data_IF_832540627863
#
_entry.id   IF_832540627863
#
_cell.length_a   1.000
_cell.length_b   1.000
_cell.length_c   1.000
_cell.angle_alpha   90.00
_cell.angle_beta   90.00
_cell.angle_gamma   90.00
#
_symmetry.space_group_name_H-M   'P 1'
#
loop_
_entity.id
_entity.type
_entity.pdbx_description
1 polymer ?
#
# COMPACT_ATOMS: atom_id res chain seq x y z
N UNK A 1 -5.66 -18.07 -10.45
CA UNK A 1 -5.03 -17.05 -10.95
C UNK A 1 -4.06 -15.99 -10.36
N UNK A 2 -3.04 -15.65 -10.14
CA UNK A 2 -2.48 -14.74 -9.24
C UNK A 2 -2.66 -13.20 -9.84
N UNK A 3 -3.20 -12.54 -8.99
CA UNK A 3 -2.99 -10.77 -9.22
C UNK A 3 -1.19 -10.57 -9.12
N UNK A 4 -0.63 -9.92 -9.88
CA UNK A 4 0.42 -9.20 -9.99
C UNK A 4 0.60 -7.92 -9.76
N UNK A 5 1.53 -7.41 -8.73
CA UNK A 5 2.06 -6.38 -7.96
C UNK A 5 3.31 -6.06 -8.67
N UNK A 6 2.98 -4.75 -9.16
CA UNK A 6 4.32 -4.08 -9.13
C UNK A 6 4.68 -3.11 -7.92
N UNK A 7 6.42 -3.17 -7.83
CA UNK A 7 6.13 -2.33 -6.09
C UNK A 7 7.90 -2.03 -6.78
N UNK A 8 8.26 -0.50 -6.25
CA UNK A 8 9.59 0.15 -6.26
C UNK A 8 10.71 -0.86 -5.05
N UNK A 9 9.90 -1.49 -4.04
CA UNK A 9 10.76 -1.43 -2.35
C UNK A 9 9.77 -2.81 -2.48
N UNK A 10 10.44 -4.00 -1.91
CA UNK A 10 9.82 -5.07 -0.63
C UNK A 10 10.41 -5.15 0.22
N UNK A 11 9.20 -5.10 1.28
CA UNK A 11 9.65 -4.88 2.74
C UNK A 11 8.44 -5.85 3.40
N UNK A 12 8.96 -6.47 4.72
CA UNK A 12 7.56 -6.61 5.43
C UNK A 12 6.41 -6.08 5.81
N UNK A 13 6.51 -4.67 6.14
CA UNK A 13 4.73 -3.81 6.15
C UNK A 13 4.35 -4.07 4.68
N UNK A 14 4.99 -3.72 3.86
CA UNK A 14 4.06 -4.48 2.32
C UNK A 14 3.68 -5.58 2.04
N UNK A 15 4.28 -6.92 2.52
CA UNK A 15 4.61 -7.57 2.38
C UNK A 15 3.01 -8.49 3.04
N UNK A 16 2.80 -8.01 4.25
CA UNK A 16 2.20 -8.03 5.72
C UNK A 16 0.77 -7.64 5.01
N UNK A 17 0.54 -6.55 4.77
CA UNK A 17 -0.04 -6.03 4.37
C UNK A 17 -1.51 -6.70 2.70
N UNK A 18 -0.39 -6.27 1.94
CA UNK A 18 -0.94 -7.06 1.04
C UNK A 18 -1.51 -8.64 1.11
N UNK A 19 -0.81 -9.44 1.80
CA UNK A 19 -1.03 -10.98 2.07
C UNK A 19 -2.13 -10.95 3.07
N UNK A 20 -2.49 -9.74 4.00
CA UNK A 20 -3.44 -9.99 4.45
C UNK A 20 -4.99 -9.29 4.14
N UNK A 21 -4.62 -8.32 3.08
CA UNK A 21 -5.77 -7.70 1.98
C UNK A 21 -6.15 -8.57 1.18
N UNK A 22 -5.31 -9.42 0.18
CA UNK A 22 -5.71 -9.91 -1.11
C UNK A 22 -5.85 -11.39 -0.43
N UNK A 23 -4.81 -12.27 0.26
CA UNK A 23 -4.78 -13.64 0.84
C UNK A 23 -6.26 -14.19 1.38
N UNK A 24 -5.70 -13.21 2.58
CA UNK A 24 -6.16 -13.66 4.05
C UNK A 24 -7.87 -13.03 3.71
N UNK A 25 -8.22 -11.93 3.44
CA UNK A 25 -9.49 -11.09 3.79
C UNK A 25 -10.41 -11.77 2.13
N UNK A 26 -9.88 -11.75 0.92
CA UNK A 26 -10.23 -11.62 -0.36
C UNK A 26 -9.74 -12.83 -1.12
N UNK A 27 -9.23 -13.70 -0.48
CA UNK A 27 -9.17 -15.30 -0.88
C UNK A 27 -8.25 -15.12 -2.49
N UNK A 28 -7.62 -14.02 -2.74
CA UNK A 28 -6.97 -14.00 -4.16
C UNK A 28 -5.36 -13.90 -3.96
N UNK A 29 -4.59 -14.89 -4.21
CA UNK A 29 -3.45 -15.05 -4.29
C UNK A 29 -2.84 -13.93 -5.45
N UNK A 30 -1.42 -13.50 -4.68
CA UNK A 30 -0.48 -12.31 -5.08
C UNK A 30 0.33 -12.86 -5.43
N UNK A 31 1.05 -12.24 -6.39
CA UNK A 31 2.87 -12.01 -6.58
C UNK A 31 3.33 -11.02 -7.03
N UNK A 32 4.55 -10.50 -6.56
CA UNK A 32 5.32 -9.22 -6.27
C UNK A 32 6.40 -9.39 -7.69
N UNK A 33 6.43 -8.28 -8.36
CA UNK A 33 7.77 -7.98 -9.12
C UNK A 33 8.38 -6.67 -8.97
N UNK A 34 9.56 -6.48 -9.08
CA UNK A 34 10.54 -5.83 -9.33
C UNK A 34 10.65 -5.11 -10.98
N UNK A 35 9.92 -6.01 -11.52
CA UNK A 35 10.61 -6.09 -13.01
C UNK A 35 9.53 -4.93 -14.19
N UNK A 36 9.69 -3.82 -14.54
CA UNK A 36 8.33 -2.93 -15.01
C UNK A 36 8.46 -3.92 -16.53
N UNK A 37 10.04 -4.83 -17.04
CA UNK A 37 9.54 -5.54 -18.35
C UNK A 37 8.63 -6.66 -18.23
N UNK A 38 8.67 -7.27 -16.74
CA UNK A 38 7.75 -9.00 -16.38
C UNK A 38 6.34 -8.37 -16.52
N UNK A 39 6.24 -7.02 -15.55
CA UNK A 39 4.91 -6.22 -14.91
C UNK A 39 4.31 -5.83 -16.48
N UNK A 40 4.88 -5.46 -17.60
CA UNK A 40 4.09 -4.98 -18.69
C UNK A 40 3.78 -5.96 -19.62
N UNK A 41 4.76 -7.22 -19.95
CA UNK A 41 4.11 -7.73 -20.28
C UNK A 41 3.53 -8.88 -19.91
N UNK A 42 2.78 -8.68 -18.73
CA UNK A 42 2.23 -9.68 -17.47
C UNK A 42 0.69 -9.36 -18.74
N UNK A 43 0.11 -10.43 -18.72
CA UNK A 43 -1.55 -10.64 -19.40
C UNK A 43 -2.56 -10.57 -18.92
N UNK A 44 -2.47 -10.79 -17.59
CA UNK A 44 -3.07 -11.09 -16.26
C UNK A 44 -3.67 -9.98 -15.75
N UNK A 45 -4.44 -9.91 -14.94
CA UNK A 45 -4.80 -8.47 -13.41
C UNK A 45 -3.64 -8.15 -12.78
N UNK A 46 -3.33 -6.97 -13.13
CA UNK A 46 -2.19 -6.25 -12.26
C UNK A 46 -2.03 -5.03 -12.36
N UNK A 47 -2.30 -4.78 -10.93
CA UNK A 47 -1.93 -3.23 -10.03
C UNK A 47 -0.43 -3.10 -9.93
N UNK A 48 -0.16 -1.69 -9.85
CA UNK A 48 1.10 -0.93 -9.25
C UNK A 48 1.06 -0.47 -7.94
N UNK A 49 1.79 -0.52 -7.26
CA UNK A 49 1.88 0.26 -5.59
C UNK A 49 3.52 1.12 -6.08
N UNK A 50 3.15 2.17 -5.99
CA UNK A 50 4.60 3.00 -6.07
C UNK A 50 4.39 4.41 -5.80
N UNK A 51 5.14 5.13 -5.62
CA UNK A 51 5.42 7.28 -5.49
C UNK A 51 5.06 7.65 -6.50
N UNK A 52 5.45 6.84 -7.82
CA UNK A 52 5.02 8.16 -8.89
C UNK A 52 4.04 6.59 -9.53
N UNK A 53 3.53 7.40 -10.55
CA UNK A 53 2.56 6.57 -11.66
C UNK A 53 3.53 6.12 -12.54
N UNK A 54 3.31 5.01 -13.31
CA UNK A 54 3.70 4.31 -14.22
C UNK A 54 2.82 3.75 -15.00
N UNK A 55 3.23 4.61 -16.04
CA UNK A 55 2.11 4.24 -17.45
C UNK A 55 0.68 4.45 -17.52
N UNK A 56 -0.21 3.56 -18.29
CA UNK A 56 -1.99 3.95 -17.85
C UNK A 56 -2.17 2.46 -17.09
N UNK A 57 -1.68 2.18 -16.11
CA UNK A 57 -2.33 1.16 -14.94
C UNK A 57 -2.67 1.74 -13.76
N UNK A 58 -3.59 0.85 -13.51
CA UNK A 58 -4.06 1.03 -12.09
C UNK A 58 -2.85 0.74 -11.01
N UNK A 59 -2.84 2.36 -10.54
CA UNK A 59 -1.57 2.47 -9.94
C UNK A 59 -2.92 2.91 -8.49
N UNK A 60 -1.57 2.41 -7.01
CA UNK A 60 -1.55 2.54 -5.93
C UNK A 60 -0.59 3.34 -5.49
N UNK A 61 -0.75 4.75 -5.28
CA UNK A 61 0.38 5.34 -5.10
C UNK A 61 0.44 4.99 -3.64
N UNK A 62 2.18 5.10 -2.97
CA UNK A 62 2.41 4.57 -2.05
C UNK A 62 3.07 5.84 -1.43
N UNK A 63 2.46 5.89 0.46
CA UNK A 63 2.99 6.90 1.17
C UNK A 63 4.03 6.33 1.72
N UNK A 64 4.90 7.49 1.99
CA UNK A 64 6.73 7.20 2.50
C UNK A 64 6.72 6.49 3.85
N UNK A 65 5.29 6.44 4.39
CA UNK A 65 5.44 5.94 5.93
C UNK A 65 6.00 4.04 5.52
N UNK A 66 5.08 3.48 4.75
CA UNK A 66 5.14 2.24 4.29
C UNK A 66 6.47 1.76 4.04
N UNK A 67 7.56 2.24 3.52
CA UNK A 67 8.61 2.35 3.85
C UNK A 67 9.76 2.52 4.96
N UNK A 68 9.39 3.21 5.62
CA UNK A 68 10.26 3.13 6.94
C UNK A 68 10.49 2.09 7.66
N UNK A 69 11.53 1.76 8.26
CA UNK A 69 12.10 0.70 8.88
C UNK A 69 12.10 0.37 10.61
N UNK A 70 12.32 2.09 11.13
CA UNK A 70 12.18 2.21 12.42
C UNK A 70 10.30 2.69 12.42
N UNK A 71 10.05 2.36 13.84
CA UNK A 71 9.07 3.18 14.87
C UNK A 71 9.42 4.51 15.15
N UNK A 72 8.56 5.59 14.77
CA UNK A 72 8.55 6.76 14.83
C UNK A 72 7.07 7.46 15.19
N UNK A 73 6.68 8.23 16.01
CA UNK A 73 5.74 9.02 15.69
C UNK A 73 5.32 9.67 14.48
N UNK A 74 4.02 9.51 13.97
CA UNK A 74 4.08 9.98 12.83
C UNK A 74 3.34 11.43 12.94
N UNK A 75 3.18 12.02 11.44
CA UNK A 75 2.75 13.39 11.70
C UNK A 75 1.38 12.76 10.48
N UNK A 76 -0.07 13.07 10.96
CA UNK A 76 -1.33 11.95 9.95
C UNK A 76 -1.45 12.98 9.29
N UNK A 77 -1.87 13.13 8.39
CA UNK A 77 -2.50 13.88 7.78
C UNK A 77 -3.72 13.16 7.03
N UNK A 78 -4.86 13.43 7.11
CA UNK A 78 -6.29 13.09 6.87
C UNK A 78 -7.03 12.91 5.35
N UNK A 79 -7.71 12.24 4.94
CA UNK A 79 -8.58 12.03 3.75
C UNK A 79 -10.02 11.83 4.03
N UNK A 80 -11.01 12.12 3.68
CA UNK A 80 -12.01 12.39 3.97
C UNK A 80 -12.32 11.21 3.08
N UNK A 81 -13.50 10.03 3.32
CA UNK A 81 -13.81 9.38 2.49
C UNK A 81 -14.77 8.88 3.15
N UNK A 82 -16.50 8.83 2.57
CA UNK A 82 -17.79 8.02 2.51
C UNK A 82 -17.83 8.45 4.25
N UNK A 83 -17.49 9.74 4.78
CA UNK A 83 -17.44 10.02 5.87
C UNK A 83 -16.40 9.57 7.23
N UNK A 84 -15.60 9.09 6.55
CA UNK A 84 -14.69 8.22 7.37
C UNK A 84 -12.97 9.45 7.34
N UNK A 85 -12.63 9.54 8.37
CA UNK A 85 -11.43 10.25 8.37
C UNK A 85 -10.44 9.21 8.37
N UNK A 86 -9.80 8.80 6.89
CA UNK A 86 -8.99 7.88 7.04
C UNK A 86 -7.00 8.55 6.89
N UNK A 87 -6.29 8.23 7.57
CA UNK A 87 -4.72 8.56 7.79
C UNK A 87 -4.16 8.14 6.68
N UNK A 88 -2.79 8.92 5.98
CA UNK A 88 -2.16 8.84 4.84
C UNK A 88 -2.55 9.48 3.74
N UNK A 89 -3.48 10.70 3.75
CA UNK A 89 -3.50 11.41 2.66
C UNK A 89 -2.43 11.52 1.62
N UNK A 90 -3.22 11.18 0.57
CA UNK A 90 -2.23 11.61 -1.18
C UNK A 90 -3.04 12.05 -1.92
N UNK A 91 -2.40 12.34 -3.01
CA UNK A 91 -3.05 12.56 -4.32
C UNK A 91 -2.22 12.56 -5.40
N UNK A 92 -3.18 12.28 -6.13
CA UNK A 92 -2.98 11.64 -7.63
C UNK A 92 -2.80 10.17 -7.61
N UNK A 93 -3.72 9.66 -7.00
CA UNK A 93 -3.64 7.98 -6.72
C UNK A 93 -5.37 7.56 -7.04
N UNK A 94 -5.76 6.69 -6.38
CA UNK A 94 -7.02 5.76 -7.25
C UNK A 94 -8.07 6.27 -5.74
N UNK A 95 -7.13 6.58 -4.60
CA UNK A 95 -8.29 7.27 -3.55
C UNK A 95 -7.45 8.25 -2.75
N UNK A 96 -8.12 9.21 -2.17
CA UNK A 96 -7.32 10.24 -1.44
C UNK A 96 -6.35 10.05 -0.48
N UNK A 97 -6.15 8.92 -0.48
CA UNK A 97 -5.02 8.49 0.92
C UNK A 97 -4.34 6.74 0.57
N UNK A 98 -3.41 6.66 1.06
CA UNK A 98 -2.74 5.34 0.43
C UNK A 98 -3.29 3.91 1.45
N UNK A 99 -4.19 3.32 0.78
CA UNK A 99 -5.08 2.57 1.02
C UNK A 99 -4.30 1.23 2.38
N UNK A 100 -3.01 0.82 1.49
CA UNK A 100 -2.25 -0.10 1.97
C UNK A 100 -1.31 0.50 3.43
N UNK A 101 -0.95 1.77 3.56
CA UNK A 101 -0.27 2.56 4.36
C UNK A 101 -1.57 2.70 5.66
N UNK A 102 -2.48 3.41 5.34
CA UNK A 102 -3.97 3.04 6.65
C UNK A 102 -3.93 1.85 6.84
N UNK A 103 -4.40 0.71 6.04
CA UNK A 103 -4.53 -0.54 6.82
C UNK A 103 -3.64 -1.13 7.40
N UNK A 104 -2.01 -1.21 7.08
CA UNK A 104 -1.10 -1.51 7.63
C UNK A 104 -0.81 -0.54 9.16
N UNK A 105 -1.07 0.76 9.28
CA UNK A 105 -1.06 1.37 10.35
C UNK A 105 -2.02 0.93 11.87
N UNK A 106 -3.14 0.66 11.51
CA UNK A 106 -4.51 0.38 11.65
C UNK A 106 -4.49 -1.05 12.03
N UNK A 107 -4.09 -2.06 11.46
CA UNK A 107 -3.85 -3.33 11.48
C UNK A 107 -2.52 -3.81 12.64
N UNK A 108 -1.38 -3.27 12.91
CA UNK A 108 -0.44 -3.49 13.57
C UNK A 108 -0.90 -2.76 14.92
N UNK A 109 -2.17 -1.65 15.23
CA UNK A 109 -2.07 -0.58 16.29
C UNK A 109 -0.27 0.14 16.45
N UNK A 110 -0.03 0.44 15.35
CA UNK A 110 1.01 1.21 15.18
C UNK A 110 1.21 2.63 16.36
N UNK A 111 0.18 3.41 16.28
CA UNK A 111 0.03 4.31 17.15
C UNK A 111 0.43 4.02 18.66
N UNK A 112 0.25 2.81 19.06
CA UNK A 112 0.36 2.68 20.73
C UNK A 112 2.24 2.36 20.83
N UNK A 113 2.72 2.05 19.96
CA UNK A 113 4.25 1.76 20.07
C UNK A 113 4.96 3.42 20.03
N UNK A 114 4.42 4.33 19.86
CA UNK A 114 4.22 5.99 19.83
C UNK A 114 4.06 6.95 20.72
N UNK A 115 3.38 6.15 21.75
CA UNK A 115 3.16 6.69 23.09
C UNK A 115 3.93 6.89 23.91
N UNK A 116 4.58 8.21 24.03
CA UNK A 116 5.90 8.60 24.66
C UNK A 116 5.22 8.87 26.43
N UNK A 117 5.28 7.81 27.64
CA UNK A 117 4.71 8.09 28.84
C UNK A 117 5.16 9.55 29.72
#
# INVERSE_FOLDING_TARGET
MALLIYISSLNNRIEYVFQHIFENILGISIAFTKSESQFNQFTGPKISYTSNKIGGFLNFKQHPFILEQNIKKQSLAFAEYESLKIPFKIEGSVFSFDVFAASFYLLSRYEEYTIEE
#
